data_IF_377537735085
#
_entry.id   IF_377537735085
#
_cell.length_a   1.000
_cell.length_b   1.000
_cell.length_c   1.000
_cell.angle_alpha   90.00
_cell.angle_beta   90.00
_cell.angle_gamma   90.00
#
_symmetry.space_group_name_H-M   'P 1'
#
loop_
_entity.id
_entity.type
_entity.pdbx_description
1 polymer ?
#
# COMPACT_ATOMS: atom_id res chain seq x y z
N UNK A 1 21.32 10.51 18.95
CA UNK A 1 20.16 11.03 19.01
C UNK A 1 19.37 9.66 18.51
N UNK A 2 18.37 9.31 19.05
CA UNK A 2 18.28 7.83 19.20
C UNK A 2 16.54 7.92 17.52
N UNK A 3 16.34 7.12 16.79
CA UNK A 3 15.05 6.45 16.71
C UNK A 3 14.77 7.41 15.42
N UNK A 4 15.29 6.95 14.27
CA UNK A 4 14.81 7.35 12.92
C UNK A 4 14.71 6.11 11.42
N UNK A 5 14.97 5.42 12.15
CA UNK A 5 14.92 4.23 11.33
C UNK A 5 13.92 2.65 11.53
N UNK A 6 13.11 3.32 12.02
CA UNK A 6 11.57 2.56 11.87
C UNK A 6 10.80 2.58 10.86
N UNK A 7 10.24 2.12 9.86
CA UNK A 7 8.97 2.77 9.20
C UNK A 7 7.58 2.30 10.11
N UNK A 8 7.27 3.65 10.40
CA UNK A 8 6.19 4.09 10.75
C UNK A 8 4.89 4.12 10.43
N UNK A 9 3.75 3.38 10.60
CA UNK A 9 2.52 4.00 9.57
C UNK A 9 2.35 5.38 9.88
N UNK A 10 2.38 6.11 10.65
CA UNK A 10 2.09 7.90 10.42
C UNK A 10 3.55 8.44 9.55
N UNK A 11 4.81 7.98 9.68
CA UNK A 11 5.66 8.30 8.28
C UNK A 11 5.28 7.84 7.09
N UNK A 12 5.04 6.63 6.89
CA UNK A 12 4.38 6.20 5.64
C UNK A 12 3.66 6.90 4.79
N UNK A 13 2.49 7.34 5.98
CA UNK A 13 1.16 8.21 5.56
C UNK A 13 1.38 9.65 4.76
N UNK A 14 2.46 9.89 5.68
CA UNK A 14 3.30 11.69 5.41
C UNK A 14 3.89 11.59 3.73
N UNK A 15 4.21 9.80 3.87
CA UNK A 15 5.46 9.90 2.52
C UNK A 15 4.26 9.89 1.00
N UNK A 16 3.36 8.88 1.62
CA UNK A 16 2.26 8.64 0.50
C UNK A 16 1.38 9.72 -0.01
N UNK A 17 1.14 10.53 1.22
CA UNK A 17 0.28 12.04 0.63
C UNK A 17 1.43 12.88 -0.46
N UNK A 18 2.27 12.99 0.02
CA UNK A 18 3.64 13.72 -0.91
C UNK A 18 3.26 12.68 -2.12
N UNK A 19 3.24 11.62 -2.24
CA UNK A 19 3.55 10.73 -3.48
C UNK A 19 2.56 10.75 -4.58
N UNK A 20 1.71 10.88 -3.93
CA UNK A 20 0.05 11.26 -4.77
C UNK A 20 -0.02 12.66 -5.08
N UNK A 21 0.50 13.53 -4.30
CA UNK A 21 0.46 14.98 -4.51
C UNK A 21 1.27 15.42 -6.13
N UNK A 22 2.59 14.26 -5.70
CA UNK A 22 3.85 14.44 -6.72
C UNK A 22 3.52 13.67 -8.01
N UNK A 23 2.68 12.83 -8.24
CA UNK A 23 1.94 12.14 -9.26
C UNK A 23 0.98 12.20 -9.63
N UNK A 24 0.71 12.26 -11.31
CA UNK A 24 -0.49 12.03 -11.77
C UNK A 24 -1.22 10.89 -11.79
N UNK A 25 -1.60 10.40 -9.86
CA UNK A 25 -2.04 9.28 -9.96
C UNK A 25 -3.59 9.27 -10.02
N UNK A 26 -4.15 8.43 -9.79
CA UNK A 26 -5.62 8.29 -10.14
C UNK A 26 -6.29 7.64 -8.37
N UNK A 27 -5.19 7.22 -7.89
CA UNK A 27 -5.17 6.60 -6.82
C UNK A 27 -6.42 7.11 -5.90
N UNK A 28 -7.05 6.99 -4.92
CA UNK A 28 -7.75 7.83 -3.84
C UNK A 28 -6.70 7.38 -2.48
N UNK A 29 -6.27 8.45 -1.91
CA UNK A 29 -5.98 8.29 -0.65
C UNK A 29 -6.86 7.11 0.89
N UNK A 30 -7.90 7.68 0.95
CA UNK A 30 -8.98 7.50 1.49
C UNK A 30 -10.33 6.27 1.02
N UNK A 31 -10.36 4.99 0.86
CA UNK A 31 -11.57 4.66 0.62
C UNK A 31 -12.28 4.23 1.76
N UNK A 32 -13.94 4.09 1.41
CA UNK A 32 -14.75 3.54 2.51
C UNK A 32 -14.67 1.70 2.79
N UNK A 33 -14.91 1.23 3.27
CA UNK A 33 -14.84 -0.18 3.66
C UNK A 33 -16.10 -0.43 3.07
N UNK A 34 -16.39 -1.88 2.29
CA UNK A 34 -17.64 -2.04 1.79
C UNK A 34 -17.90 -3.37 2.59
N UNK A 35 -19.03 -3.77 2.24
CA UNK A 35 -20.35 -4.70 3.16
C UNK A 35 -18.68 -6.26 2.99
N UNK A 36 -18.68 -6.82 1.99
CA UNK A 36 -17.70 -7.61 1.21
C UNK A 36 -16.37 -7.43 1.70
N UNK A 37 -16.06 -6.35 2.54
CA UNK A 37 -14.80 -6.28 2.31
C UNK A 37 -14.84 -6.64 4.92
N UNK A 38 -15.95 -6.73 4.86
CA UNK A 38 -16.07 -7.02 6.31
C UNK A 38 -14.78 -7.96 6.90
N UNK A 39 -14.13 -8.12 7.87
CA UNK A 39 -13.15 -8.75 9.10
C UNK A 39 -11.57 -8.58 7.94
N UNK A 40 -11.30 -8.23 7.00
CA UNK A 40 -10.20 -8.02 6.19
C UNK A 40 -9.52 -6.83 6.30
N UNK A 41 -7.97 -6.99 6.76
CA UNK A 41 -7.31 -6.26 7.56
C UNK A 41 -6.32 -5.31 6.20
N UNK A 42 -6.32 -5.58 5.42
CA UNK A 42 -5.77 -5.19 4.02
C UNK A 42 -6.47 -5.57 2.74
N UNK A 43 -6.38 -4.26 1.32
CA UNK A 43 -6.70 -4.23 0.48
C UNK A 43 -5.37 -3.85 -0.93
N UNK A 44 -5.77 -5.40 -1.46
CA UNK A 44 -4.63 -4.99 -2.27
C UNK A 44 -5.06 -5.09 -3.98
N UNK A 45 -5.10 -4.31 -4.50
CA UNK A 45 -5.28 -4.11 -5.71
C UNK A 45 -4.39 -3.87 -7.13
N UNK A 46 -4.51 -4.73 -7.93
CA UNK A 46 -3.25 -4.74 -9.27
C UNK A 46 -4.25 -4.45 -10.56
N UNK A 47 -3.98 -2.89 -10.74
CA UNK A 47 -4.55 -2.34 -12.01
C UNK A 47 -3.36 -3.06 -13.44
N UNK A 48 -4.23 -3.06 -14.06
CA UNK A 48 -3.20 -3.04 -15.71
C UNK A 48 -3.76 -2.54 -16.75
N UNK A 49 -3.65 -0.98 -16.89
CA UNK A 49 -3.65 -0.12 -17.87
C UNK A 49 -2.49 -0.36 -19.25
N UNK A 50 -1.34 0.61 -19.05
CA UNK A 50 -0.38 0.42 -19.87
C UNK A 50 0.67 -0.62 -19.24
N UNK A 51 0.82 -0.49 -17.76
CA UNK A 51 1.79 -0.87 -17.17
C UNK A 51 1.14 -1.62 -16.06
N UNK A 52 1.76 -2.56 -15.43
CA UNK A 52 0.94 -3.03 -14.11
C UNK A 52 1.50 -1.88 -13.04
N UNK A 53 0.18 -1.60 -12.75
CA UNK A 53 0.24 -1.05 -11.13
C UNK A 53 -0.33 -1.41 -9.75
N UNK A 54 0.63 -1.81 -8.87
CA UNK A 54 -0.27 -2.35 -7.31
C UNK A 54 -0.76 -0.74 -6.71
N UNK A 55 -1.44 -1.41 -6.01
CA UNK A 55 -1.81 -0.28 -4.58
C UNK A 55 -2.14 -1.08 -3.53
N UNK A 56 -1.97 -1.00 -2.28
CA UNK A 56 -1.98 -1.54 -0.96
C UNK A 56 -2.76 -0.92 0.19
N UNK A 57 -4.08 -0.82 0.73
CA UNK A 57 -4.67 -0.46 1.35
C UNK A 57 -4.43 -0.69 2.67
N UNK A 58 -4.71 -0.36 4.05
CA UNK A 58 -4.83 -0.81 5.65
C UNK A 58 -6.10 -0.61 6.07
N UNK A 59 -6.79 -0.86 6.52
CA UNK A 59 -8.03 -1.39 7.49
C UNK A 59 -7.84 -0.20 8.53
N UNK A 60 -8.54 0.91 8.21
CA UNK A 60 -8.65 1.64 9.72
C UNK A 60 -9.88 2.32 10.24
N UNK A 61 -10.49 1.20 11.03
CA UNK A 61 -11.85 1.37 11.18
C UNK A 61 -13.17 1.08 9.98
N UNK A 62 -13.65 2.38 9.99
CA UNK A 62 -14.80 2.07 8.54
C UNK A 62 -13.80 2.36 7.11
N UNK A 63 -12.34 2.70 7.49
CA UNK A 63 -12.18 2.83 5.79
C UNK A 63 -10.32 2.23 5.36
N UNK A 64 -10.68 1.85 4.35
CA UNK A 64 -9.08 1.62 3.68
C UNK A 64 -8.17 3.15 3.57
N UNK A 65 -6.66 3.16 4.59
CA UNK A 65 -6.29 4.34 4.06
C UNK A 65 -5.02 3.62 2.90
N UNK A 66 -4.45 4.38 2.24
CA UNK A 66 -3.51 4.25 1.56
C UNK A 66 -2.39 4.17 1.85
N UNK A 67 -1.48 2.68 1.67
CA UNK A 67 -0.31 2.72 2.02
C UNK A 67 1.30 2.86 1.11
N UNK A 68 0.53 2.37 0.12
CA UNK A 68 1.53 2.87 -1.17
C UNK A 68 0.77 2.06 -2.33
N UNK A 69 1.56 2.85 -4.01
CA UNK A 69 1.00 2.79 -4.88
C UNK A 69 2.45 2.70 -5.64
N UNK A 70 2.92 1.57 -6.79
CA UNK A 70 4.16 1.03 -7.32
C UNK A 70 3.57 0.29 -7.99
N UNK A 71 4.98 0.22 -9.05
CA UNK A 71 4.74 -0.78 -10.42
C UNK A 71 6.09 -1.85 -10.10
N UNK A 72 6.77 -1.76 -9.25
CA UNK A 72 7.34 -2.97 -8.80
C UNK A 72 7.83 -2.99 -6.90
N UNK A 73 8.45 -4.24 -7.02
CA UNK A 73 8.55 -4.50 -5.28
C UNK A 73 9.76 -3.46 -4.99
N UNK A 74 10.61 -3.49 -5.90
CA UNK A 74 11.78 -2.56 -5.15
C UNK A 74 10.90 -1.34 -4.91
N UNK A 75 10.73 -0.14 -5.81
CA UNK A 75 9.62 0.79 -5.78
C UNK A 75 8.96 1.08 -4.61
N UNK A 76 8.60 -0.18 -4.05
CA UNK A 76 7.14 -0.39 -2.93
C UNK A 76 8.22 1.00 -1.24
N UNK A 77 7.40 1.19 -0.39
CA UNK A 77 7.98 1.63 0.43
C UNK A 77 8.00 0.50 1.75
N UNK A 78 9.06 0.83 2.37
CA UNK A 78 9.29 -0.52 3.29
C UNK A 78 8.36 -0.82 4.15
N UNK A 79 7.46 -0.08 5.22
CA UNK A 79 6.02 -0.86 4.96
C UNK A 79 5.11 -1.47 4.90
N UNK A 80 5.33 -0.70 3.23
CA UNK A 80 4.42 -1.47 2.00
C UNK A 80 5.04 -3.25 1.66
N UNK A 81 6.51 -2.74 1.83
CA UNK A 81 7.62 -4.46 1.96
C UNK A 81 6.99 -5.43 3.03
N UNK A 82 6.95 -4.67 3.97
CA UNK A 82 6.46 -5.47 5.37
C UNK A 82 5.54 -6.08 5.23
N UNK A 83 4.04 -5.38 5.00
CA UNK A 83 2.81 -5.96 4.29
C UNK A 83 3.44 -7.45 3.66
N UNK A 84 3.56 -7.02 2.42
CA UNK A 84 3.90 -8.06 1.24
C UNK A 84 4.11 -9.32 1.83
N UNK A 85 5.40 -8.72 2.63
CA UNK A 85 6.68 -10.17 3.21
C UNK A 85 5.76 -10.97 4.56
N UNK A 86 4.57 -10.05 4.83
CA UNK A 86 4.11 -10.97 6.26
C UNK A 86 2.95 -11.59 5.85
N UNK A 87 2.51 -11.31 3.99
CA UNK A 87 1.74 -12.29 3.79
C UNK A 87 2.00 -13.36 2.48
N UNK A 88 1.93 -14.58 2.66
CA UNK A 88 2.70 -15.84 1.86
C UNK A 88 1.69 -15.28 0.63
N UNK A 89 0.51 -14.90 0.27
CA UNK A 89 0.08 -14.79 -0.87
C UNK A 89 0.37 -13.64 -2.04
N UNK A 90 0.53 -12.76 -1.25
CA UNK A 90 1.35 -11.37 -1.73
C UNK A 90 2.67 -11.19 -2.22
N UNK A 91 3.56 -11.97 -0.79
CA UNK A 91 4.75 -12.52 -0.87
C UNK A 91 4.90 -13.54 -2.64
N UNK A 92 4.20 -14.56 -2.50
CA UNK A 92 4.46 -14.80 -4.25
C UNK A 92 4.15 -14.14 -5.35
N UNK A 93 3.44 -13.48 -5.65
CA UNK A 93 3.22 -12.58 -6.52
C UNK A 93 4.51 -11.75 -6.88
N UNK A 94 5.14 -11.40 -6.26
CA UNK A 94 6.70 -10.29 -5.92
C UNK A 94 7.54 -11.27 -6.04
N UNK A 95 7.73 -12.82 -5.69
CA UNK A 95 8.69 -13.60 -5.86
C UNK A 95 9.03 -14.45 -7.17
N UNK A 96 7.73 -13.96 -8.09
CA UNK A 96 7.83 -15.27 -9.75
C UNK A 96 8.56 -14.57 -10.24
N UNK A 97 9.33 -13.25 -10.15
CA UNK A 97 10.00 -12.92 -11.32
C UNK A 97 11.42 -12.68 -10.51
#
# INVERSE_FOLDING_TARGET
>A
MKDTDTPTLENNNVAVIEKLKSSESSWSYLKIAQPHQDGSNFEFIQLFEEEIEYAIYERQGLYFVLIDFFKSYEEASEYAKKIINSKSSLKSIFSAN
#
